data_IF_451488006554
#
_entry.id   IF_451488006554
#
_cell.length_a   1.000
_cell.length_b   1.000
_cell.length_c   1.000
_cell.angle_alpha   90.00
_cell.angle_beta   90.00
_cell.angle_gamma   90.00
#
_symmetry.space_group_name_H-M   'P 1'
#
loop_
_entity.id
_entity.type
_entity.pdbx_description
1 polymer ?
#
# COMPACT_ATOMS: atom_id res chain seq x y z
N UNK A 1 7.23 -27.34 31.70
CA UNK A 1 5.90 -27.50 32.24
C UNK A 1 5.20 -26.42 31.74
N UNK A 2 4.07 -26.75 31.31
CA UNK A 2 2.85 -25.74 31.03
C UNK A 2 1.81 -26.72 30.21
N UNK A 3 1.13 -27.01 31.19
CA UNK A 3 0.39 -27.75 29.53
C UNK A 3 -1.16 -26.94 28.93
N UNK A 4 -0.96 -27.40 27.74
CA UNK A 4 -2.23 -26.39 26.82
C UNK A 4 -3.59 -27.08 27.28
N UNK A 5 -4.61 -26.16 27.35
CA UNK A 5 -6.22 -26.56 28.31
C UNK A 5 -6.89 -26.39 26.81
N UNK A 6 -7.70 -27.88 26.11
CA UNK A 6 -8.39 -28.09 25.19
C UNK A 6 -9.73 -27.97 26.38
N UNK A 7 -11.07 -27.25 25.76
CA UNK A 7 -11.90 -27.02 26.86
C UNK A 7 -13.32 -27.26 25.16
N UNK A 8 -13.71 -28.89 25.90
CA UNK A 8 -14.66 -29.18 24.82
C UNK A 8 -16.03 -28.60 24.87
N UNK A 9 -17.27 -28.20 24.14
CA UNK A 9 -18.17 -27.93 24.60
C UNK A 9 -18.89 -29.27 24.59
N UNK A 10 -20.13 -29.24 25.54
CA UNK A 10 -21.44 -30.82 25.33
C UNK A 10 -22.19 -30.07 24.31
N UNK A 11 -22.63 -31.00 23.74
CA UNK A 11 -23.67 -31.16 22.91
C UNK A 11 -25.42 -31.68 23.42
N UNK A 12 -26.12 -31.13 23.89
CA UNK A 12 -27.58 -31.21 24.67
C UNK A 12 -28.09 -32.07 23.59
N UNK A 13 -28.36 -33.05 23.70
CA UNK A 13 -29.31 -33.63 23.13
C UNK A 13 -31.02 -33.62 23.74
N UNK A 14 -31.47 -32.92 22.20
CA UNK A 14 -33.26 -33.11 22.37
C UNK A 14 -34.14 -33.23 21.26
N UNK A 15 -34.48 -34.31 21.54
CA UNK A 15 -35.33 -35.96 20.79
C UNK A 15 -37.14 -34.96 21.27
N UNK A 16 -37.78 -34.32 20.21
CA UNK A 16 -39.01 -34.19 19.79
C UNK A 16 -40.03 -34.63 18.73
N UNK A 17 -40.74 -35.43 19.10
CA UNK A 17 -41.24 -35.99 18.02
C UNK A 17 -42.17 -35.47 17.29
N UNK A 18 -42.03 -34.82 15.60
CA UNK A 18 -43.24 -34.08 15.10
C UNK A 18 -43.72 -35.08 13.78
N UNK A 19 -45.20 -34.82 13.81
CA UNK A 19 -45.83 -36.08 13.40
C UNK A 19 -45.89 -35.24 12.10
N UNK A 20 -45.54 -36.02 10.62
CA UNK A 20 -45.45 -36.02 9.02
C UNK A 20 -47.02 -35.38 8.95
N UNK A 21 -47.19 -34.26 8.49
CA UNK A 21 -48.16 -33.93 7.70
C UNK A 21 -47.68 -33.64 6.36
N UNK A 22 -48.03 -34.42 5.74
CA UNK A 22 -48.25 -34.44 3.64
C UNK A 22 -49.46 -33.07 3.55
N UNK A 23 -48.82 -32.10 2.71
CA UNK A 23 -49.25 -31.22 1.79
C UNK A 23 -50.37 -31.79 0.60
N UNK A 24 -51.65 -31.47 0.97
CA UNK A 24 -52.85 -31.39 0.31
C UNK A 24 -52.10 -31.80 -1.65
N UNK A 25 -52.85 -32.52 -2.34
CA UNK A 25 -52.95 -32.13 -3.53
C UNK A 25 -52.82 -30.67 -4.06
N UNK A 26 -53.57 -30.14 -3.73
CA UNK A 26 -53.61 -29.35 -4.16
C UNK A 26 -53.32 -27.91 -3.98
N UNK A 27 -51.64 -27.91 -3.01
CA UNK A 27 -51.01 -26.92 -2.82
C UNK A 27 -50.05 -26.83 -3.58
N UNK A 28 -49.86 -28.34 -4.18
CA UNK A 28 -48.72 -28.58 -5.18
C UNK A 28 -49.15 -28.17 -6.65
N UNK A 29 -50.59 -28.20 -7.08
CA UNK A 29 -50.96 -27.71 -8.44
C UNK A 29 -50.53 -26.01 -8.64
N UNK A 30 -50.93 -25.26 -7.15
CA UNK A 30 -50.85 -23.98 -6.97
C UNK A 30 -49.58 -23.16 -7.25
N UNK A 31 -48.71 -24.00 -6.42
CA UNK A 31 -47.07 -24.07 -6.72
C UNK A 31 -46.61 -23.87 -8.13
N UNK A 32 -46.86 -25.60 -8.86
CA UNK A 32 -46.68 -25.78 -10.26
C UNK A 32 -47.23 -24.69 -10.82
N UNK A 33 -48.48 -23.77 -11.11
CA UNK A 33 -49.19 -22.88 -11.91
C UNK A 33 -48.59 -21.59 -11.58
N UNK A 34 -48.11 -21.50 -10.72
CA UNK A 34 -47.60 -19.90 -9.92
C UNK A 34 -46.25 -19.85 -10.95
N UNK A 35 -45.36 -20.86 -10.68
CA UNK A 35 -44.24 -21.09 -11.10
C UNK A 35 -44.25 -21.20 -12.79
N UNK A 36 -45.31 -21.63 -13.31
CA UNK A 36 -45.44 -21.59 -15.05
C UNK A 36 -46.21 -19.98 -15.57
N UNK A 37 -46.79 -19.59 -14.71
CA UNK A 37 -47.05 -18.12 -14.97
C UNK A 37 -46.41 -17.21 -14.69
N UNK A 38 -45.29 -17.23 -13.61
CA UNK A 38 -43.66 -16.68 -13.46
C UNK A 38 -43.03 -16.85 -14.84
N UNK A 39 -42.49 -17.66 -15.27
CA UNK A 39 -42.03 -18.41 -16.51
C UNK A 39 -42.45 -17.97 -17.74
N UNK A 40 -43.74 -17.75 -18.08
CA UNK A 40 -44.26 -17.28 -18.91
C UNK A 40 -44.21 -15.63 -18.68
N UNK A 41 -44.55 -15.53 -17.47
CA UNK A 41 -44.27 -13.53 -17.75
C UNK A 41 -42.81 -13.19 -17.91
N UNK A 42 -42.01 -14.08 -17.45
CA UNK A 42 -39.88 -13.38 -17.67
C UNK A 42 -40.21 -13.38 -19.63
N UNK A 43 -40.61 -15.12 -19.89
CA UNK A 43 -40.31 -15.14 -21.06
C UNK A 43 -40.92 -13.85 -22.44
N UNK A 44 -42.31 -13.19 -21.98
CA UNK A 44 -43.23 -11.98 -22.13
C UNK A 44 -42.20 -10.84 -22.23
N UNK A 45 -41.25 -10.91 -21.15
CA UNK A 45 -40.60 -9.64 -20.83
C UNK A 45 -39.08 -9.50 -21.19
N UNK A 46 -38.83 -11.09 -21.42
CA UNK A 46 -37.00 -10.81 -22.43
C UNK A 46 -37.92 -10.45 -23.62
N UNK A 47 -39.24 -11.05 -24.80
CA UNK A 47 -39.40 -10.29 -25.55
C UNK A 47 -39.48 -8.81 -25.56
N UNK A 48 -39.92 -8.32 -25.10
CA UNK A 48 -40.26 -6.99 -25.32
C UNK A 48 -39.08 -6.13 -24.91
N UNK A 49 -38.41 -6.39 -23.88
CA UNK A 49 -36.98 -6.04 -24.04
C UNK A 49 -36.00 -6.52 -24.53
N UNK A 50 -36.21 -6.19 -25.65
CA UNK A 50 -35.03 -7.24 -26.35
C UNK A 50 -33.94 -5.76 -26.50
N UNK A 51 -33.08 -5.77 -25.57
CA UNK A 51 -32.03 -5.11 -25.43
C UNK A 51 -31.26 -4.65 -27.38
N UNK A 52 -31.71 -2.93 -27.33
CA UNK A 52 -30.74 -2.88 -28.57
C UNK A 52 -29.24 -3.59 -28.65
N UNK A 53 -28.58 -3.47 -29.70
CA UNK A 53 -27.54 -4.51 -30.09
C UNK A 53 -26.81 -3.67 -29.85
N UNK A 54 -26.28 -3.63 -28.54
CA UNK A 54 -24.95 -2.88 -27.77
C UNK A 54 -23.86 -3.34 -28.98
N UNK A 55 -23.03 -2.50 -30.12
CA UNK A 55 -21.88 -3.40 -30.60
C UNK A 55 -21.01 -4.05 -30.17
N UNK A 56 -20.63 -5.52 -30.37
CA UNK A 56 -20.41 -6.42 -29.69
C UNK A 56 -18.37 -5.13 -29.32
N UNK A 57 -18.20 -4.17 -30.02
CA UNK A 57 -17.20 -3.22 -29.79
C UNK A 57 -17.79 -2.33 -28.09
N UNK A 58 -19.12 -1.89 -28.11
CA UNK A 58 -18.96 -0.98 -27.11
C UNK A 58 -19.36 -1.77 -25.94
N UNK A 59 -19.71 -3.03 -26.23
CA UNK A 59 -19.85 -3.99 -24.49
C UNK A 59 -18.06 -4.24 -24.17
N UNK A 60 -17.22 -4.37 -25.19
CA UNK A 60 -15.92 -4.69 -25.21
C UNK A 60 -15.26 -3.46 -24.43
N UNK A 61 -15.43 -2.10 -24.99
CA UNK A 61 -14.84 -0.92 -24.53
C UNK A 61 -15.87 -0.55 -22.95
N UNK A 62 -16.54 -1.19 -22.74
CA UNK A 62 -17.57 -0.94 -21.63
C UNK A 62 -16.40 -1.77 -20.64
N UNK A 63 -15.64 -2.91 -20.52
CA UNK A 63 -15.93 -3.92 -20.13
C UNK A 63 -14.05 -3.77 -20.09
N UNK A 64 -13.37 -3.26 -20.72
CA UNK A 64 -12.01 -2.57 -20.89
C UNK A 64 -11.99 -1.78 -19.64
N UNK A 65 -13.03 -0.44 -19.61
CA UNK A 65 -12.89 0.75 -19.13
C UNK A 65 -13.40 0.08 -17.64
N UNK A 66 -14.25 -0.91 -16.97
CA UNK A 66 -14.27 -1.29 -16.01
C UNK A 66 -13.31 -2.03 -15.37
N UNK A 67 -12.70 -3.18 -16.23
CA UNK A 67 -11.41 -3.74 -16.14
C UNK A 67 -10.23 -2.94 -15.43
N UNK A 68 -10.14 -1.65 -16.28
CA UNK A 68 -9.12 -0.49 -15.97
C UNK A 68 -9.80 0.45 -14.64
N UNK A 69 -10.82 0.35 -14.10
CA UNK A 69 -10.89 1.28 -12.99
C UNK A 69 -10.59 0.24 -11.90
N UNK A 70 -10.21 -1.01 -12.00
CA UNK A 70 -10.47 -2.16 -10.81
C UNK A 70 -9.13 -2.23 -10.81
N UNK A 71 -8.03 -2.68 -11.67
CA UNK A 71 -6.59 -2.78 -11.47
C UNK A 71 -5.98 -1.04 -11.30
N UNK A 72 -6.35 0.16 -11.50
CA UNK A 72 -5.01 1.04 -11.53
C UNK A 72 -4.04 1.25 -12.51
N UNK A 73 -3.48 2.61 -13.41
CA UNK A 73 -2.83 2.81 -13.71
C UNK A 73 -1.32 1.53 -12.97
N UNK A 74 -0.72 0.97 -14.16
CA UNK A 74 0.09 0.45 -14.68
C UNK A 74 0.94 0.79 -13.49
N UNK A 75 2.17 0.13 -12.37
CA UNK A 75 2.70 0.35 -11.78
C UNK A 75 4.43 0.91 -12.27
N UNK A 76 5.11 1.93 -12.45
CA UNK A 76 5.88 2.12 -13.05
C UNK A 76 7.07 1.13 -12.74
N UNK A 77 7.63 0.81 -14.07
CA UNK A 77 8.56 -0.25 -13.86
C UNK A 77 10.05 0.42 -13.06
N UNK A 78 10.21 1.40 -12.88
CA UNK A 78 11.10 2.09 -13.02
C UNK A 78 10.92 2.96 -11.21
N UNK A 79 11.83 2.97 -10.21
CA UNK A 79 11.81 3.62 -8.91
C UNK A 79 11.91 4.74 -9.78
N UNK A 80 11.26 6.03 -8.99
CA UNK A 80 11.71 7.32 -8.82
C UNK A 80 12.97 7.63 -8.66
N UNK A 81 13.12 8.35 -9.12
CA UNK A 81 14.98 9.18 -8.94
C UNK A 81 15.06 9.48 -7.81
N UNK A 82 16.06 9.17 -6.85
CA UNK A 82 16.44 9.24 -5.51
C UNK A 82 17.38 10.55 -5.22
N UNK A 83 17.72 10.91 -4.20
CA UNK A 83 18.95 11.52 -3.92
C UNK A 83 18.97 11.45 -2.42
N UNK A 84 20.42 11.26 -2.30
CA UNK A 84 20.76 11.18 -1.16
C UNK A 84 21.15 12.00 0.28
N UNK A 85 21.02 11.88 1.48
CA UNK A 85 21.22 12.81 2.40
C UNK A 85 22.70 13.02 2.87
N UNK A 86 23.22 13.99 2.75
CA UNK A 86 24.89 13.60 2.62
C UNK A 86 25.10 13.78 4.29
N UNK A 87 24.05 14.42 5.33
CA UNK A 87 24.10 14.25 6.91
C UNK A 87 23.30 12.43 6.97
N UNK A 88 22.70 11.87 6.88
CA UNK A 88 22.09 10.71 6.92
C UNK A 88 21.82 9.71 6.46
N UNK A 89 22.39 9.83 5.31
CA UNK A 89 22.63 8.83 4.60
C UNK A 89 21.29 7.84 3.66
N UNK A 90 20.27 8.62 4.07
CA UNK A 90 18.94 8.18 4.00
C UNK A 90 18.87 8.72 2.24
N UNK A 91 18.07 8.20 1.38
CA UNK A 91 17.09 8.34 0.69
C UNK A 91 15.80 8.98 -0.22
N UNK A 92 15.76 10.00 -0.52
CA UNK A 92 14.66 11.40 -0.31
C UNK A 92 14.37 11.91 -2.38
N UNK A 93 13.08 11.97 -2.44
CA UNK A 93 12.64 12.05 -3.34
C UNK A 93 13.26 13.84 -3.80
N UNK A 94 13.78 14.09 -5.13
CA UNK A 94 14.12 15.36 -4.88
C UNK A 94 13.61 16.54 -4.83
N UNK A 95 12.08 16.38 -4.64
CA UNK A 95 11.70 17.50 -3.65
C UNK A 95 11.53 17.75 -2.82
N UNK A 96 11.40 16.24 -1.47
CA UNK A 96 12.01 16.37 -0.29
C UNK A 96 13.16 16.54 0.08
N UNK A 97 14.13 16.27 -0.48
CA UNK A 97 15.27 16.49 0.06
C UNK A 97 15.45 17.83 0.44
N UNK A 98 15.20 18.87 -0.34
CA UNK A 98 14.98 20.00 -0.08
C UNK A 98 14.61 20.88 1.08
N UNK A 99 13.79 20.24 2.07
CA UNK A 99 13.22 19.86 2.96
C UNK A 99 13.88 19.70 4.11
N UNK A 100 13.92 18.33 3.79
CA UNK A 100 14.86 17.44 4.39
C UNK A 100 16.37 17.57 4.92
N UNK A 101 17.05 18.15 4.39
CA UNK A 101 17.98 18.58 4.83
C UNK A 101 18.53 19.99 5.57
N UNK A 102 18.14 20.36 5.34
CA UNK A 102 17.82 22.09 6.85
C UNK A 102 16.87 21.07 8.10
N UNK A 103 15.97 20.56 7.62
CA UNK A 103 15.64 19.75 8.96
C UNK A 103 16.59 18.89 9.95
N UNK A 104 16.93 17.66 8.75
CA UNK A 104 18.46 16.82 9.49
C UNK A 104 19.16 17.22 9.75
N UNK A 105 19.89 18.60 9.69
CA UNK A 105 21.34 19.22 10.39
C UNK A 105 20.90 19.94 11.60
N UNK A 106 19.30 20.96 11.70
CA UNK A 106 18.94 21.24 12.47
C UNK A 106 19.01 19.98 13.56
N UNK A 107 18.59 18.73 13.55
CA UNK A 107 18.10 17.72 14.12
C UNK A 107 19.59 17.45 14.57
N UNK A 108 20.21 16.97 13.64
CA UNK A 108 21.93 16.86 13.88
C UNK A 108 22.58 18.16 15.46
N UNK A 109 22.21 19.07 14.92
CA UNK A 109 22.75 20.02 15.88
C UNK A 109 22.05 20.32 17.24
N UNK A 110 21.06 19.84 17.48
CA UNK A 110 20.59 19.52 18.76
C UNK A 110 20.95 18.31 19.29
N UNK A 111 21.00 17.31 18.68
CA UNK A 111 22.14 16.32 19.06
C UNK A 111 23.26 16.92 19.39
N UNK A 112 23.79 17.04 18.82
CA UNK A 112 25.15 17.00 19.47
C UNK A 112 25.54 18.36 20.46
N UNK A 113 24.50 18.96 20.77
CA UNK A 113 24.18 20.12 21.63
C UNK A 113 24.37 19.25 23.22
N UNK A 114 23.59 18.80 22.97
CA UNK A 114 23.26 17.68 24.18
C UNK A 114 24.20 16.71 24.61
N UNK A 115 25.36 16.69 23.94
CA UNK A 115 26.62 16.37 23.90
C UNK A 115 27.76 16.82 25.25
N UNK A 116 28.65 16.35 26.16
CA UNK A 116 29.43 17.09 26.84
C UNK A 116 30.48 17.96 25.63
N UNK A 117 30.81 19.04 26.13
CA UNK A 117 31.80 19.92 25.09
C UNK A 117 32.79 19.14 24.81
N UNK A 118 33.35 18.19 25.48
CA UNK A 118 34.72 17.38 24.89
C UNK A 118 34.27 16.65 23.41
N UNK A 119 33.22 16.35 23.47
CA UNK A 119 32.68 15.61 22.68
C UNK A 119 31.52 15.79 21.43
N UNK A 120 31.75 17.23 21.81
CA UNK A 120 30.85 17.58 20.59
C UNK A 120 31.59 17.66 19.03
N UNK A 121 31.36 18.11 18.12
CA UNK A 121 31.52 17.78 16.88
C UNK A 121 31.34 19.28 15.66
N UNK A 122 32.40 19.55 14.98
CA UNK A 122 31.70 20.06 13.61
C UNK A 122 30.98 19.57 12.82
N UNK A 123 30.04 20.64 12.68
CA UNK A 123 29.17 20.13 11.33
C UNK A 123 29.05 19.10 10.57
N UNK A 124 28.56 18.51 9.91
CA UNK A 124 29.29 17.61 8.57
C UNK A 124 29.58 18.58 7.24
N UNK A 125 30.41 18.04 6.94
CA UNK A 125 30.85 18.99 5.44
C UNK A 125 29.63 18.92 4.44
N UNK A 126 29.30 20.21 4.00
CA UNK A 126 28.60 20.01 2.90
C UNK A 126 29.15 19.79 1.50
N UNK A 127 28.74 18.88 0.31
CA UNK A 127 29.15 18.88 -0.62
C UNK A 127 29.06 19.93 -1.62
N UNK A 128 30.04 20.24 -2.50
CA UNK A 128 29.46 21.32 -3.46
C UNK A 128 28.44 21.45 -4.62
N UNK A 129 28.01 19.72 -4.72
CA UNK A 129 26.73 19.87 -5.45
C UNK A 129 25.57 20.56 -4.55
N UNK A 130 25.54 20.53 -3.43
CA UNK A 130 24.57 21.36 -2.26
C UNK A 130 24.71 22.85 -2.32
N UNK A 131 23.85 23.84 -2.36
CA UNK A 131 23.55 25.28 -1.83
C UNK A 131 23.46 25.07 -0.28
N UNK A 132 23.67 26.08 0.19
CA UNK A 132 23.33 26.59 1.47
C UNK A 132 22.37 26.26 2.20
N UNK A 133 21.05 26.13 1.35
CA UNK A 133 19.68 25.60 1.91
C UNK A 133 19.76 23.87 1.66
N UNK A 134 20.78 23.54 1.47
CA UNK A 134 20.33 22.24 0.83
C UNK A 134 19.48 21.69 -0.33
N UNK A 135 19.67 22.18 -1.36
CA UNK A 135 19.00 22.44 -3.16
C UNK A 135 20.29 21.82 -3.91
N UNK A 136 19.96 20.86 -4.60
CA UNK A 136 20.94 20.42 -5.81
C UNK A 136 21.38 21.71 -6.52
N UNK A 137 22.66 21.80 -6.79
CA UNK A 137 23.28 23.13 -7.23
C UNK A 137 23.41 22.84 -8.92
N UNK A 138 21.75 23.38 -9.95
CA UNK A 138 22.14 23.38 -10.83
C UNK A 138 21.40 21.92 -11.68
N UNK A 139 22.26 21.64 -13.01
CA UNK A 139 21.21 20.02 -13.95
C UNK A 139 22.08 19.85 -13.82
N UNK A 140 22.79 18.81 -12.65
CA UNK A 140 24.13 17.89 -12.24
C UNK A 140 23.34 16.79 -12.26
N UNK A 141 24.37 15.90 -13.24
CA UNK A 141 24.26 14.33 -12.98
C UNK A 141 23.74 13.91 -11.72
N UNK A 142 22.54 13.09 -11.43
CA UNK A 142 21.96 12.56 -10.41
C UNK A 142 22.93 11.47 -9.52
N UNK A 143 23.47 11.14 -10.82
CA UNK A 143 24.63 9.65 -9.96
C UNK A 143 25.75 10.52 -9.13
N UNK A 144 26.23 11.51 -9.86
CA UNK A 144 27.40 12.31 -9.40
C UNK A 144 27.29 12.76 -8.08
N UNK A 145 26.03 13.45 -8.78
CA UNK A 145 25.27 13.89 -6.80
C UNK A 145 25.23 12.83 -5.47
N UNK A 146 24.59 12.07 -5.96
CA UNK A 146 24.52 10.73 -4.92
C UNK A 146 25.57 10.29 -4.49
N UNK A 147 26.54 9.81 -5.44
CA UNK A 147 28.07 9.25 -4.85
C UNK A 147 28.71 10.27 -3.64
N UNK A 148 28.78 11.97 -4.13
CA UNK A 148 29.14 12.72 -3.29
C UNK A 148 28.80 12.68 -1.96
N UNK A 149 27.21 12.93 -2.35
CA UNK A 149 26.37 12.79 -0.60
C UNK A 149 26.63 11.53 -0.04
N UNK A 150 27.05 10.44 -0.83
CA UNK A 150 27.10 8.89 -0.37
C UNK A 150 28.33 9.01 0.44
N UNK A 151 29.34 9.39 0.09
CA UNK A 151 30.99 9.23 0.53
C UNK A 151 31.10 10.27 1.49
N UNK A 152 30.43 12.02 1.43
CA UNK A 152 29.98 12.27 2.59
C UNK A 152 29.37 12.12 4.05
N UNK A 153 28.28 11.58 3.51
CA UNK A 153 27.49 10.92 4.68
C UNK A 153 28.69 9.71 5.48
N UNK A 154 29.18 8.66 4.82
CA UNK A 154 29.80 7.81 5.29
C UNK A 154 31.38 8.18 5.99
N UNK A 155 31.93 9.22 5.72
CA UNK A 155 32.86 9.89 5.90
C UNK A 155 32.80 10.77 7.93
N UNK A 156 31.39 10.98 7.69
CA UNK A 156 30.79 11.24 8.91
C UNK A 156 30.58 10.36 9.83
N UNK A 157 30.22 9.10 9.79
CA UNK A 157 29.98 8.07 10.40
C UNK A 157 30.86 8.29 11.52
N UNK A 158 30.52 7.64 12.88
CA UNK A 158 31.77 7.35 14.01
C UNK A 158 31.57 6.11 14.50
N UNK A 159 32.87 5.57 14.51
CA UNK A 159 33.00 4.14 15.08
C UNK A 159 32.88 4.02 16.89
N UNK A 160 32.03 3.19 17.60
CA UNK A 160 31.90 2.76 18.85
C UNK A 160 33.34 2.33 19.17
N UNK A 161 33.25 3.14 20.35
CA UNK A 161 34.99 2.59 21.16
C UNK A 161 34.59 0.86 22.04
N UNK A 162 33.83 0.87 21.86
CA UNK A 162 33.97 -0.79 22.40
C UNK A 162 33.83 -1.67 21.54
N UNK A 163 33.18 -1.69 20.25
CA UNK A 163 33.27 -2.58 19.25
C UNK A 163 33.41 -2.14 17.76
N UNK A 164 33.69 -1.15 17.27
CA UNK A 164 34.56 -0.68 16.32
C UNK A 164 33.04 -0.02 15.13
N UNK A 165 31.79 -0.87 15.44
CA UNK A 165 31.20 -0.82 14.12
C UNK A 165 30.80 0.70 14.48
N UNK A 166 30.41 1.31 13.16
CA UNK A 166 30.29 2.53 12.30
C UNK A 166 28.62 2.95 12.41
N UNK A 167 28.39 4.61 12.80
CA UNK A 167 26.94 4.84 12.81
C UNK A 167 26.92 6.04 12.83
#
# INVERSE_FOLDING_TARGET
MKPLSSATHPLKLGYIFGTKHYPSTSYMYFFLLENLLKTIEFSRLRKQYKSPNISRSAATLLRKHMDNLVRGPARATKAPPTVICYICGRQFGSRSIEIHIPQCLKKWELENERLPKSRRRPPPPRPDCFTEQGTILGTVDKYAVNEAAWTASQAALVACEHCGRTF
#
